data_IF_316921077233
#
_entry.id   IF_316921077233
#
_cell.length_a   1.000
_cell.length_b   1.000
_cell.length_c   1.000
_cell.angle_alpha   90.00
_cell.angle_beta   90.00
_cell.angle_gamma   90.00
#
_symmetry.space_group_name_H-M   'P 1'
#
loop_
_entity.id
_entity.type
_entity.pdbx_description
1 polymer ?
#
# COMPACT_ATOMS: atom_id res chain seq x y z
N UNK A 1 4.37 -0.19 -24.72
CA UNK A 1 4.23 -1.80 -24.02
C UNK A 1 3.70 -0.50 -22.76
N UNK A 2 3.35 -1.08 -22.07
CA UNK A 2 2.76 -0.38 -21.06
C UNK A 2 4.09 -0.98 -19.54
N UNK A 3 5.12 -0.92 -18.59
CA UNK A 3 5.72 -1.27 -17.86
C UNK A 3 4.87 -1.36 -16.55
N UNK A 4 4.84 -2.98 -15.80
CA UNK A 4 4.48 -2.58 -14.87
C UNK A 4 5.14 -2.04 -13.37
N UNK A 5 4.45 -1.16 -12.91
CA UNK A 5 5.23 -0.60 -11.35
C UNK A 5 5.66 -2.03 -10.22
N UNK A 6 6.73 -1.66 -10.01
CA UNK A 6 7.74 -2.50 -9.50
C UNK A 6 7.77 -1.31 -8.06
N UNK A 7 7.17 -2.67 -7.13
CA UNK A 7 6.53 -1.69 -5.34
C UNK A 7 8.50 -2.00 -5.25
N UNK A 8 9.08 -0.66 -4.85
CA UNK A 8 10.47 -0.76 -4.19
C UNK A 8 10.79 -1.61 -2.71
N UNK A 9 11.75 -2.35 -2.22
CA UNK A 9 12.16 -2.56 -0.65
C UNK A 9 11.86 -4.16 -1.00
N UNK A 10 12.18 -4.79 0.36
CA UNK A 10 12.12 -5.73 0.76
C UNK A 10 10.83 -6.68 1.41
N UNK A 11 10.48 -7.73 1.52
CA UNK A 11 9.22 -8.11 2.49
C UNK A 11 10.36 -8.64 3.67
N UNK A 12 9.43 -8.23 4.84
CA UNK A 12 9.77 -8.60 5.97
C UNK A 12 9.80 -10.00 6.64
N UNK A 13 10.81 -10.44 7.15
CA UNK A 13 10.72 -11.52 7.61
C UNK A 13 9.37 -12.01 8.26
N UNK A 14 8.43 -13.00 8.24
CA UNK A 14 7.43 -13.13 8.41
C UNK A 14 7.61 -14.14 10.31
N UNK A 15 8.46 -14.26 11.06
CA UNK A 15 8.59 -14.75 12.09
C UNK A 15 8.60 -13.76 13.15
N UNK A 16 9.33 -12.33 12.20
CA UNK A 16 9.48 -11.24 13.20
C UNK A 16 8.41 -10.21 12.91
N UNK A 17 7.25 -10.29 12.55
CA UNK A 17 6.39 -9.54 12.12
C UNK A 17 6.20 -8.52 13.01
N UNK A 18 5.92 -7.25 13.16
CA UNK A 18 5.63 -5.81 13.79
C UNK A 18 4.66 -5.96 14.35
N UNK A 19 3.93 -5.14 15.22
CA UNK A 19 3.11 -4.92 15.74
C UNK A 19 1.83 -3.76 14.95
N UNK A 20 2.75 -3.16 14.18
CA UNK A 20 2.02 -1.82 13.14
C UNK A 20 1.77 -2.68 11.59
N UNK A 21 2.00 -1.85 10.38
CA UNK A 21 1.75 -2.38 9.12
C UNK A 21 2.84 -2.68 8.58
N UNK A 22 3.31 -3.86 8.50
CA UNK A 22 3.95 -4.05 8.02
C UNK A 22 4.80 -3.71 6.47
N UNK A 23 3.79 -3.59 5.65
CA UNK A 23 4.01 -3.05 4.45
C UNK A 23 4.32 -1.54 4.30
N UNK A 24 4.12 -0.50 5.85
CA UNK A 24 4.41 0.78 5.91
C UNK A 24 6.12 0.87 5.15
N UNK A 25 7.15 0.12 5.18
CA UNK A 25 7.90 0.59 4.27
C UNK A 25 8.20 0.57 3.55
N UNK A 26 7.09 -0.01 2.26
CA UNK A 26 7.28 0.31 1.00
C UNK A 26 5.96 0.58 0.40
N UNK A 27 5.12 1.19 1.29
CA UNK A 27 3.24 1.87 0.93
C UNK A 27 3.96 3.25 0.66
N UNK A 28 3.68 3.81 -0.56
CA UNK A 28 4.11 5.65 -0.76
C UNK A 28 2.69 6.21 -0.19
N UNK A 29 1.65 5.62 -0.03
CA UNK A 29 0.62 6.51 1.12
C UNK A 29 0.36 5.84 2.63
N UNK A 30 2.11 5.56 3.58
CA UNK A 30 1.95 5.47 4.89
C UNK A 30 2.30 6.43 5.09
N UNK A 31 1.62 6.63 6.38
CA UNK A 31 1.40 7.65 7.59
C UNK A 31 1.37 7.31 8.53
N UNK A 32 1.46 8.17 9.92
CA UNK A 32 1.95 8.23 11.17
C UNK A 32 1.00 6.86 11.55
N UNK A 33 -0.41 6.82 11.28
CA UNK A 33 -1.87 6.30 11.86
C UNK A 33 -0.60 4.40 11.51
N UNK A 34 -0.24 4.53 10.39
CA UNK A 34 -0.28 3.13 10.04
C UNK A 34 1.61 2.58 10.84
N UNK A 35 2.08 3.41 11.75
CA UNK A 35 2.87 2.80 12.87
C UNK A 35 2.17 2.56 13.86
N UNK A 36 1.54 2.45 14.52
CA UNK A 36 0.35 2.34 15.55
C UNK A 36 -0.43 0.86 15.24
N UNK A 37 -1.33 0.95 16.22
CA UNK A 37 -2.01 -0.59 15.72
C UNK A 37 -2.53 -0.60 14.39
N UNK A 38 -3.23 -2.07 14.09
CA UNK A 38 -3.65 -2.11 12.66
C UNK A 38 -4.95 -1.39 12.87
N UNK A 39 -5.52 -1.02 11.69
CA UNK A 39 -7.13 -0.65 11.42
C UNK A 39 -8.05 -1.50 11.57
N UNK A 40 -8.79 -1.80 11.88
CA UNK A 40 -10.11 -2.51 11.52
C UNK A 40 -10.10 -3.42 10.54
N UNK A 41 -10.91 -4.97 10.13
CA UNK A 41 -11.30 -5.45 8.94
C UNK A 41 -12.47 -4.55 8.46
N UNK A 42 -12.88 -4.29 7.28
CA UNK A 42 -13.62 -3.54 6.59
C UNK A 42 -13.78 -4.08 5.43
N UNK A 43 -15.01 -4.55 5.08
CA UNK A 43 -15.76 -5.01 3.38
C UNK A 43 -16.06 -3.92 2.97
N UNK A 44 -15.15 -3.57 1.47
CA UNK A 44 -15.35 -2.77 0.27
C UNK A 44 -16.10 -3.37 -0.76
N UNK A 45 -16.25 -4.55 -0.60
CA UNK A 45 -17.40 -5.31 -1.37
C UNK A 45 -17.57 -6.68 -0.73
N UNK A 46 -18.44 -7.47 -1.29
CA UNK A 46 -19.15 -8.55 -0.94
C UNK A 46 -17.72 -9.69 -0.81
N UNK A 47 -17.05 -9.60 -1.46
CA UNK A 47 -15.64 -10.46 -1.68
C UNK A 47 -14.47 -9.98 -1.67
N UNK A 48 -14.65 -8.67 -1.43
CA UNK A 48 -13.39 -7.50 -0.86
C UNK A 48 -13.36 -6.97 0.78
N UNK A 49 -12.25 -7.43 1.54
CA UNK A 49 -12.01 -7.23 2.68
C UNK A 49 -10.25 -6.46 2.56
N UNK A 50 -10.78 -5.47 3.37
CA UNK A 50 -9.22 -4.31 3.49
C UNK A 50 -9.04 -4.21 4.78
N UNK A 51 -8.14 -4.10 4.95
CA UNK A 51 -7.12 -3.73 6.38
C UNK A 51 -6.25 -2.45 6.30
N UNK A 52 -6.81 -1.54 5.85
CA UNK A 52 -5.67 -0.36 5.56
C UNK A 52 -6.55 1.20 5.94
N UNK A 53 -5.69 2.25 6.33
CA UNK A 53 -6.13 3.35 7.26
C UNK A 53 -6.23 4.30 5.49
N UNK A 54 -6.08 4.04 4.62
CA UNK A 54 -6.18 4.50 3.13
C UNK A 54 -6.63 3.49 2.43
N UNK A 55 -8.06 2.97 1.98
CA UNK A 55 -8.73 1.88 1.39
C UNK A 55 -7.92 2.41 -0.46
N UNK A 56 -7.55 2.42 -1.04
CA UNK A 56 -7.21 2.95 -2.87
C UNK A 56 -8.73 2.30 -3.12
N UNK A 57 -9.89 3.41 -3.66
CA UNK A 57 -11.10 3.17 -4.34
C UNK A 57 -10.90 3.62 -5.74
N UNK A 58 -10.81 2.22 -6.63
CA UNK A 58 -10.74 2.55 -8.17
C UNK A 58 -11.36 3.76 -8.98
N UNK A 59 -10.76 4.13 -9.73
CA UNK A 59 -10.08 3.57 -10.80
C UNK A 59 -8.54 3.98 -10.59
N UNK A 60 -7.51 2.80 -11.04
CA UNK A 60 -6.47 2.93 -11.80
C UNK A 60 -5.75 3.26 -12.19
N UNK A 61 -5.35 4.96 -12.35
CA UNK A 61 -4.43 5.32 -13.82
C UNK A 61 -2.97 5.17 -13.50
N UNK A 62 -2.35 4.22 -13.37
CA UNK A 62 -1.14 3.99 -13.07
C UNK A 62 -0.07 4.99 -14.77
N UNK A 63 0.73 5.39 -14.67
CA UNK A 63 1.45 6.34 -15.33
C UNK A 63 1.04 7.43 -15.55
N UNK A 64 0.84 8.78 -14.99
CA UNK A 64 1.23 10.00 -15.45
C UNK A 64 2.07 10.70 -14.62
N UNK A 65 3.51 10.07 -14.49
CA UNK A 65 4.26 10.73 -13.83
C UNK A 65 5.24 10.84 -15.09
N UNK A 66 5.15 11.81 -16.19
CA UNK A 66 5.98 12.39 -16.76
C UNK A 66 6.92 13.82 -16.43
N UNK A 67 7.64 13.45 -15.40
CA UNK A 67 8.42 14.70 -15.19
C UNK A 67 9.64 14.60 -16.29
N UNK A 68 9.08 15.60 -16.73
CA UNK A 68 10.11 16.50 -17.95
C UNK A 68 11.77 16.47 -18.07
N UNK A 69 12.08 16.20 -19.30
CA UNK A 69 13.40 16.85 -20.09
C UNK A 69 14.71 17.06 -19.18
N UNK A 70 15.23 16.04 -20.20
CA UNK A 70 16.55 16.92 -20.79
C UNK A 70 16.86 16.22 -21.68
#
# INVERSE_FOLDING_TARGET
EKRLYSIPGNVPNPINLPNFCYYKNRCEFATEKCEGKYPALFSLSDTHKVCCYHPIKGNFTLGEDDKNEE
#
